data_IF_010650506831
#
_entry.id   IF_010650506831
#
_cell.length_a   1.000
_cell.length_b   1.000
_cell.length_c   1.000
_cell.angle_alpha   90.00
_cell.angle_beta   90.00
_cell.angle_gamma   90.00
#
_symmetry.space_group_name_H-M   'P 1'
#
loop_
_entity.id
_entity.type
_entity.pdbx_description
1 polymer ?
#
# COMPACT_ATOMS: atom_id res chain seq x y z
N UNK A 1 15.36 15.22 -21.50
CA UNK A 1 15.06 14.20 -20.72
C UNK A 1 16.67 13.39 -19.89
N UNK A 2 17.87 13.60 -20.50
CA UNK A 2 19.35 13.20 -20.18
C UNK A 2 19.28 13.92 -18.83
N UNK A 3 19.20 15.14 -18.55
CA UNK A 3 19.25 16.38 -18.09
C UNK A 3 18.90 16.03 -16.25
N UNK A 4 17.74 15.51 -16.45
CA UNK A 4 16.66 14.85 -14.87
C UNK A 4 17.42 13.97 -14.19
N UNK A 5 18.39 13.24 -15.02
CA UNK A 5 19.16 11.71 -14.30
C UNK A 5 20.37 12.04 -13.72
N UNK A 6 21.04 13.64 -13.99
CA UNK A 6 22.07 13.99 -13.36
C UNK A 6 21.79 14.50 -12.05
N UNK A 7 20.62 14.27 -11.56
CA UNK A 7 20.44 14.64 -10.22
C UNK A 7 20.30 13.83 -9.56
N UNK A 8 21.06 13.42 -8.27
CA UNK A 8 20.86 12.08 -7.30
C UNK A 8 19.94 12.04 -6.75
N UNK A 9 18.90 12.87 -6.60
CA UNK A 9 17.41 13.06 -5.65
C UNK A 9 16.46 12.37 -7.13
N UNK A 10 16.92 13.17 -8.03
CA UNK A 10 15.53 12.07 -9.31
C UNK A 10 16.20 11.06 -9.44
N UNK A 11 17.42 10.06 -9.74
CA UNK A 11 17.76 8.92 -9.95
C UNK A 11 17.28 8.28 -8.61
N UNK A 12 17.34 8.76 -7.34
CA UNK A 12 16.51 7.60 -6.34
C UNK A 12 15.30 7.63 -6.08
N UNK A 13 14.78 8.85 -6.52
CA UNK A 13 12.91 8.96 -6.57
C UNK A 13 12.71 8.07 -7.80
N UNK A 14 13.06 7.64 -9.04
CA UNK A 14 12.46 6.45 -9.82
C UNK A 14 12.88 5.22 -9.40
N UNK A 15 14.36 5.14 -8.84
CA UNK A 15 14.68 3.87 -8.14
C UNK A 15 13.61 3.07 -7.36
N UNK A 16 13.33 4.38 -6.55
CA UNK A 16 12.56 3.58 -5.62
C UNK A 16 10.97 3.58 -5.71
N UNK A 17 10.78 4.47 -6.63
CA UNK A 17 9.17 4.29 -7.30
C UNK A 17 8.96 3.06 -8.08
N UNK A 18 10.34 3.01 -8.78
CA UNK A 18 9.62 1.75 -9.86
C UNK A 18 9.81 0.20 -8.86
N UNK A 19 10.99 -0.16 -7.22
CA UNK A 19 10.67 -0.49 -6.78
C UNK A 19 8.99 -0.76 -6.14
N UNK A 20 8.79 0.07 -5.45
CA UNK A 20 7.64 0.47 -4.58
C UNK A 20 6.64 0.40 -5.63
N UNK A 21 6.39 0.74 -7.26
CA UNK A 21 5.62 -0.02 -7.77
C UNK A 21 5.51 -1.43 -8.29
N UNK A 22 6.16 -2.08 -8.29
CA UNK A 22 6.44 -3.63 -8.52
C UNK A 22 5.61 -4.09 -6.99
N UNK A 23 6.26 -3.54 -5.72
CA UNK A 23 5.73 -4.22 -4.76
C UNK A 23 4.14 -4.35 -4.73
N UNK A 24 3.83 -2.86 -4.50
CA UNK A 24 2.87 -2.60 -4.29
C UNK A 24 1.82 -3.39 -4.94
N UNK A 25 2.00 -3.20 -6.87
CA UNK A 25 1.38 -3.48 -7.60
C UNK A 25 0.91 -5.15 -7.90
N UNK A 26 1.97 -5.98 -7.69
CA UNK A 26 1.52 -7.36 -7.00
C UNK A 26 0.75 -7.43 -5.79
N UNK A 27 0.90 -6.71 -4.67
CA UNK A 27 -0.11 -6.87 -3.45
C UNK A 27 -1.46 -6.08 -3.89
N UNK A 28 -1.53 -5.03 -4.78
CA UNK A 28 -2.69 -4.68 -5.13
C UNK A 28 -3.88 -5.75 -5.85
N UNK A 29 -2.73 -6.86 -6.50
CA UNK A 29 -3.83 -7.83 -7.19
C UNK A 29 -4.44 -8.50 -6.59
N UNK A 30 -3.96 -8.81 -4.96
CA UNK A 30 -4.27 -9.96 -3.76
C UNK A 30 -5.54 -8.98 -3.36
N UNK A 31 -5.31 -7.78 -3.33
CA UNK A 31 -6.36 -6.35 -2.42
C UNK A 31 -7.36 -6.64 -3.38
N UNK A 32 -7.42 -6.46 -4.51
CA UNK A 32 -8.67 -5.94 -5.54
C UNK A 32 -9.39 -7.87 -5.46
N UNK A 33 -8.71 -8.65 -5.65
CA UNK A 33 -9.34 -9.76 -5.65
C UNK A 33 -10.04 -10.46 -4.36
N UNK A 34 -9.33 -10.12 -2.93
CA UNK A 34 -10.31 -10.36 -2.26
C UNK A 34 -11.07 -9.03 -1.62
N UNK A 35 -11.48 -8.04 -2.28
CA UNK A 35 -12.26 -6.51 -2.32
C UNK A 35 -12.01 -6.17 -0.76
N UNK A 36 -11.05 -5.72 -1.07
CA UNK A 36 -10.04 -5.31 0.73
C UNK A 36 -9.60 -3.85 0.11
N UNK A 37 -10.22 -3.10 -0.76
CA UNK A 37 -10.07 -1.95 -1.65
C UNK A 37 -9.62 -0.95 -0.23
N UNK A 38 -10.12 -0.89 0.85
CA UNK A 38 -10.41 0.26 1.97
C UNK A 38 -9.36 0.05 2.91
N UNK A 39 -8.88 -1.44 2.95
CA UNK A 39 -7.87 -1.89 4.21
C UNK A 39 -6.22 -0.68 3.92
N UNK A 40 -5.83 -0.93 3.08
CA UNK A 40 -4.84 0.36 2.85
C UNK A 40 -4.96 1.44 3.28
N UNK A 41 -5.65 2.02 3.12
CA UNK A 41 -6.25 3.38 3.80
C UNK A 41 -6.46 3.43 5.00
N UNK A 42 -7.06 2.46 5.57
CA UNK A 42 -7.12 2.18 7.07
C UNK A 42 -5.79 1.93 7.80
N UNK A 43 -5.33 1.07 7.42
CA UNK A 43 -4.10 0.48 7.81
C UNK A 43 -2.77 1.40 7.96
N UNK A 44 -2.92 2.47 6.69
CA UNK A 44 -2.06 3.50 6.61
C UNK A 44 -2.08 4.78 7.57
N UNK A 45 -3.24 4.92 7.70
CA UNK A 45 -3.97 5.88 9.03
C UNK A 45 -3.40 5.69 10.05
N UNK A 46 -4.07 4.29 10.28
CA UNK A 46 -3.92 3.37 12.07
C UNK A 46 -2.50 3.40 12.44
N UNK A 47 -0.86 3.39 10.93
CA UNK A 47 -0.11 3.23 11.72
C UNK A 47 0.67 4.72 11.85
N UNK A 48 -0.36 5.87 11.71
CA UNK A 48 0.07 7.03 12.07
C UNK A 48 -0.29 6.88 13.93
N UNK A 49 -1.23 6.41 14.40
CA UNK A 49 -1.25 6.16 15.63
C UNK A 49 0.17 5.49 16.10
N UNK A 50 0.69 4.23 15.37
CA UNK A 50 1.78 3.79 15.97
C UNK A 50 2.84 4.32 16.16
N UNK A 51 2.95 5.56 14.90
CA UNK A 51 4.38 6.82 14.90
C UNK A 51 4.13 7.30 16.02
N UNK A 52 2.68 8.22 16.93
CA UNK A 52 2.25 8.86 17.83
C UNK A 52 2.32 7.83 18.90
N UNK A 53 2.56 6.80 19.27
CA UNK A 53 2.99 6.12 20.13
C UNK A 53 4.60 5.83 20.44
N UNK A 54 5.32 5.68 19.67
CA UNK A 54 6.70 5.72 19.77
C UNK A 54 7.23 7.33 19.97
N UNK A 55 6.56 8.25 19.47
CA UNK A 55 7.04 9.70 19.93
C UNK A 55 6.50 9.40 21.33
N UNK A 56 5.79 9.24 21.52
CA UNK A 56 5.11 9.34 23.23
C UNK A 56 6.01 8.54 24.36
N UNK A 57 6.35 7.16 23.61
CA UNK A 57 7.26 6.37 24.91
C UNK A 57 8.71 6.41 24.36
N UNK A 58 9.18 7.78 23.47
CA UNK A 58 10.76 8.35 23.23
C UNK A 58 11.02 6.94 22.51
N UNK A 59 10.35 6.32 21.42
CA UNK A 59 11.58 4.86 21.10
C UNK A 59 10.94 4.99 19.67
N UNK A 60 11.52 4.32 18.81
CA UNK A 60 11.33 4.22 17.27
C UNK A 60 10.04 4.27 16.64
N UNK A 61 9.91 5.48 16.68
CA UNK A 61 8.38 5.99 15.29
C UNK A 61 7.87 4.79 14.18
N UNK A 62 9.01 4.03 13.75
CA UNK A 62 9.04 3.45 12.61
C UNK A 62 8.10 1.63 13.23
N UNK A 63 9.22 1.18 14.27
CA UNK A 63 8.90 0.08 14.81
C UNK A 63 7.41 0.01 15.34
N UNK A 64 7.08 1.02 16.11
CA UNK A 64 6.22 1.06 16.43
C UNK A 64 4.55 1.06 15.45
N UNK A 65 5.16 2.10 14.51
CA UNK A 65 3.74 2.24 13.42
C UNK A 65 4.01 0.49 12.94
N UNK A 66 4.63 0.26 12.80
CA UNK A 66 4.81 -1.44 12.11
C UNK A 66 4.01 -2.63 12.82
N UNK A 67 4.57 -1.98 14.60
CA UNK A 67 3.37 -3.21 15.39
C UNK A 67 2.43 -2.85 15.61
N UNK A 68 1.83 -1.70 15.55
CA UNK A 68 0.64 -0.75 15.47
C UNK A 68 -0.46 -1.37 14.08
N UNK A 69 0.04 -1.07 12.96
CA UNK A 69 -0.83 -1.40 11.79
C UNK A 69 -0.73 -2.53 11.69
N UNK A 70 0.46 -3.53 12.02
CA UNK A 70 0.21 -5.36 12.25
C UNK A 70 -1.18 -5.59 13.03
N UNK A 71 -1.41 -5.27 14.34
CA UNK A 71 -2.33 -5.62 14.74
C UNK A 71 -3.43 -4.88 14.92
N UNK A 72 -3.50 -3.87 14.06
CA UNK A 72 -4.69 -3.36 13.62
C UNK A 72 -5.02 -3.33 12.33
N UNK A 73 -4.22 -3.97 11.62
CA UNK A 73 -5.07 -5.46 10.65
C UNK A 73 -5.20 -6.53 10.72
N UNK A 74 -4.94 -6.77 11.38
CA UNK A 74 -5.26 -8.20 12.05
C UNK A 74 -6.43 -8.31 12.92
N UNK A 75 -6.48 -6.89 13.69
CA UNK A 75 -7.94 -7.17 14.66
C UNK A 75 -9.04 -6.62 13.62
N UNK A 76 -8.63 -6.13 12.07
CA UNK A 76 -9.81 -5.82 11.58
C UNK A 76 -10.33 -7.54 10.65
N UNK A 77 -9.37 -7.83 10.23
CA UNK A 77 -9.22 -9.05 9.67
C UNK A 77 -9.85 -9.96 10.33
N UNK A 78 -10.25 -9.96 11.77
CA UNK A 78 -10.60 -11.14 12.75
C UNK A 78 -11.87 -10.62 12.97
N UNK A 79 -12.23 -9.35 13.43
CA UNK A 79 -14.02 -8.88 13.66
C UNK A 79 -14.49 -8.88 12.02
N UNK A 80 -13.87 -9.14 10.81
CA UNK A 80 -14.92 -8.76 9.94
C UNK A 80 -15.05 -9.52 9.27
N UNK A 81 -14.47 -11.04 9.63
CA UNK A 81 -14.94 -12.47 9.59
C UNK A 81 -16.37 -13.22 11.39
N UNK A 82 -15.96 -12.37 12.04
CA UNK A 82 -16.82 -12.60 12.72
C UNK A 82 -18.22 -12.79 12.91
N UNK A 83 -18.87 -11.88 11.21
CA UNK A 83 -20.60 -12.31 10.60
C UNK A 83 -21.02 -11.52 10.99
N UNK A 84 -20.80 -10.26 12.03
CA UNK A 84 -21.97 -9.10 12.04
C UNK A 84 -21.46 -7.95 12.01
N UNK A 85 -20.58 -7.89 10.90
CA UNK A 85 -20.27 -6.33 10.58
C UNK A 85 -19.34 -6.59 9.67
N UNK A 86 -19.64 -5.76 8.41
CA UNK A 86 -19.18 -5.60 6.87
C UNK A 86 -17.18 -5.29 7.30
N UNK A 87 -16.00 -6.32 6.46
CA UNK A 87 -14.79 -5.59 6.96
C UNK A 87 -14.38 -3.88 6.76
N UNK A 88 -15.66 -3.19 5.71
CA UNK A 88 -15.27 -2.23 5.60
C UNK A 88 -15.51 -1.24 6.88
N UNK A 89 -16.66 -1.82 7.25
CA UNK A 89 -17.42 -1.04 8.37
C UNK A 89 -15.92 -1.21 9.87
N UNK A 90 -15.13 -2.70 10.31
CA UNK A 90 -14.18 -2.85 10.84
C UNK A 90 -13.07 -1.73 10.93
N UNK A 91 -13.03 -1.38 9.46
CA UNK A 91 -11.98 -0.38 9.14
C UNK A 91 -11.73 0.89 9.04
N UNK A 92 -13.56 1.21 9.07
CA UNK A 92 -13.98 2.54 9.70
C UNK A 92 -13.54 2.92 10.72
N UNK A 93 -14.33 1.60 11.52
CA UNK A 93 -14.09 1.56 13.45
C UNK A 93 -12.21 2.04 13.99
N UNK A 94 -11.92 0.89 13.20
CA UNK A 94 -10.08 0.89 13.85
C UNK A 94 -8.71 2.34 13.27
N UNK A 95 -9.55 2.47 11.78
CA UNK A 95 -8.69 3.72 11.48
C UNK A 95 -9.39 5.03 12.54
N UNK A 96 -10.81 5.19 12.53
CA UNK A 96 -11.10 6.05 13.80
C UNK A 96 -10.64 6.52 14.90
N UNK A 97 -10.35 5.05 15.74
CA UNK A 97 -9.93 4.82 16.94
C UNK A 97 -8.45 4.87 16.50
N UNK A 98 -7.75 4.62 15.76
CA UNK A 98 -6.45 4.69 16.06
C UNK A 98 -5.71 5.99 15.23
N UNK A 99 -6.64 6.74 14.75
CA UNK A 99 -6.51 8.66 14.41
C UNK A 99 -6.64 9.03 15.96
N UNK A 100 -7.81 8.88 16.52
CA UNK A 100 -8.02 9.74 17.88
C UNK A 100 -6.74 9.07 18.94
N UNK A 101 -6.36 7.89 18.90
CA UNK A 101 -5.21 7.33 19.56
C UNK A 101 -4.26 8.66 19.36
N UNK A 102 -3.99 8.11 18.27
CA UNK A 102 -3.02 9.24 17.65
C UNK A 102 -2.50 10.66 18.15
N UNK A 103 -3.85 11.25 17.98
CA UNK A 103 -4.33 12.71 18.08
C UNK A 103 -3.97 12.88 20.18
N UNK A 104 -4.29 12.08 20.72
CA UNK A 104 -4.17 11.89 21.97
C UNK A 104 -2.66 11.61 22.66
N UNK A 105 -1.86 10.53 21.96
CA UNK A 105 -0.58 10.22 22.25
C UNK A 105 0.21 11.66 21.79
N UNK A 106 0.00 12.35 20.54
CA UNK A 106 0.98 13.34 20.84
C UNK A 106 0.42 14.46 21.22
N UNK A 107 -0.51 14.71 21.93
CA UNK A 107 -1.42 15.99 23.11
C UNK A 107 -0.41 15.35 23.97
N UNK A 108 -0.10 14.43 24.32
CA UNK A 108 0.54 13.82 26.11
C UNK A 108 1.96 13.57 25.51
N UNK A 109 3.13 13.79 24.44
CA UNK A 109 4.19 13.87 24.09
C UNK A 109 5.05 15.51 24.39
N UNK A 110 6.09 15.74 25.35
CA UNK A 110 6.14 17.25 25.04
C UNK A 110 7.42 16.92 23.80
N UNK A 111 7.24 16.17 23.06
CA UNK A 111 8.19 16.23 22.04
C UNK A 111 7.63 16.60 20.47
N UNK A 112 7.06 17.74 20.33
CA UNK A 112 6.08 18.59 19.45
C UNK A 112 6.68 18.36 18.14
N UNK A 113 7.85 17.37 17.77
CA UNK A 113 8.79 17.83 16.60
C UNK A 113 8.46 16.39 15.28
N UNK A 114 7.63 15.78 15.81
CA UNK A 114 6.84 14.80 14.41
C UNK A 114 6.71 15.46 13.26
N UNK A 115 7.32 15.29 12.15
CA UNK A 115 6.72 15.66 11.18
C UNK A 115 5.55 14.91 10.14
N UNK A 116 4.41 15.09 10.90
CA UNK A 116 2.94 14.26 10.43
C UNK A 116 2.55 14.98 8.68
N UNK A 117 3.33 16.07 8.43
CA UNK A 117 2.89 15.85 7.11
C UNK A 117 3.70 15.59 5.79
N UNK A 118 5.42 14.95 6.65
CA UNK A 118 5.41 13.69 5.81
C UNK A 118 5.44 12.74 5.55
N UNK A 119 4.80 12.13 7.02
CA UNK A 119 3.88 10.71 6.92
C UNK A 119 2.77 11.08 6.09
N UNK A 120 2.17 12.18 5.71
CA UNK A 120 0.96 11.75 5.15
C UNK A 120 1.44 11.81 3.56
N UNK A 121 1.72 12.98 3.44
CA UNK A 121 2.29 13.19 1.64
C UNK A 121 3.65 12.52 1.29
N UNK A 122 4.40 12.55 2.50
CA UNK A 122 5.44 11.75 1.50
C UNK A 122 6.68 12.68 1.30
N UNK A 123 8.04 11.87 0.73
CA UNK A 123 8.50 13.52 -0.10
C UNK A 123 9.32 11.90 -0.99
N UNK A 124 8.76 11.64 -1.95
CA UNK A 124 9.38 10.97 -3.30
C UNK A 124 11.00 11.37 -3.46
N UNK A 125 11.44 13.09 -3.62
CA UNK A 125 12.05 13.41 -3.76
C UNK A 125 13.35 13.44 -2.84
N UNK A 126 12.63 12.90 -1.04
CA UNK A 126 14.30 12.80 -0.23
C UNK A 126 14.66 11.66 0.08
N UNK A 127 14.66 10.66 -1.07
CA UNK A 127 14.89 9.47 -0.14
C UNK A 127 16.40 9.44 -0.77
N UNK A 128 17.10 8.84 0.46
CA UNK A 128 18.27 8.68 0.56
C UNK A 128 18.42 7.42 0.44
N UNK A 129 19.69 6.96 -0.41
CA UNK A 129 20.68 5.47 -0.72
C UNK A 129 20.26 4.66 0.32
N UNK A 130 20.06 4.90 1.38
CA UNK A 130 19.82 4.25 2.92
C UNK A 130 18.14 3.82 3.08
N UNK A 131 17.28 4.49 2.02
CA UNK A 131 16.58 3.91 2.50
C UNK A 131 15.47 3.00 0.62
N UNK A 132 16.50 3.27 -0.24
CA UNK A 132 16.52 2.45 -0.99
C UNK A 132 17.20 1.02 -1.11
N UNK A 133 18.25 1.26 -0.03
CA UNK A 133 17.96 -0.41 0.17
C UNK A 133 17.26 -0.90 1.22
N UNK A 134 16.84 -0.29 2.12
CA UNK A 134 15.49 -1.04 2.69
C UNK A 134 14.33 -1.22 2.00
N UNK A 135 13.93 -0.67 1.01
CA UNK A 135 12.60 -0.90 -0.08
C UNK A 135 13.11 -2.42 -0.60
N UNK A 136 14.51 -2.26 -0.84
CA UNK A 136 14.94 -3.60 -2.15
C UNK A 136 14.55 -4.89 -1.00
N UNK A 137 15.38 -4.70 -0.01
CA UNK A 137 15.48 -5.98 0.94
C UNK A 137 14.00 -5.82 1.71
N UNK A 138 13.28 -5.17 1.85
CA UNK A 138 12.10 -5.34 2.59
C UNK A 138 10.81 -5.71 1.61
N UNK A 139 11.17 -4.94 0.22
CA UNK A 139 10.40 -5.45 -1.20
C UNK A 139 10.75 -6.86 -1.54
N UNK A 140 11.49 -7.04 -1.84
CA UNK A 140 12.33 -8.41 -1.68
C UNK A 140 11.39 -10.02 -1.14
N UNK A 141 11.52 -9.42 0.66
CA UNK A 141 10.99 -10.14 1.55
C UNK A 141 9.77 -10.46 1.09
N UNK A 142 8.57 -9.00 1.10
CA UNK A 142 7.30 -9.42 0.81
C UNK A 142 6.99 -9.91 -0.64
N UNK A 143 7.89 -9.86 -1.75
CA UNK A 143 7.46 -10.59 -2.70
C UNK A 143 8.05 -11.40 -2.67
N UNK A 144 8.91 -12.42 -2.41
CA UNK A 144 9.43 -13.56 -1.88
C UNK A 144 8.12 -14.23 -1.22
N UNK A 145 7.69 -13.89 0.07
CA UNK A 145 6.32 -14.18 0.96
C UNK A 145 5.36 -14.42 -0.28
N UNK A 146 5.14 -13.61 -0.83
CA UNK A 146 3.74 -13.71 -1.52
C UNK A 146 3.64 -14.93 -2.47
N UNK A 147 5.20 -14.74 -2.97
CA UNK A 147 5.49 -15.95 -3.92
C UNK A 147 5.21 -17.61 -3.77
N UNK A 148 6.48 -17.53 -2.19
CA UNK A 148 6.20 -18.71 -1.69
C UNK A 148 4.62 -19.38 -1.49
N UNK A 149 3.57 -18.58 -0.85
CA UNK A 149 2.54 -18.99 -0.58
C UNK A 149 1.45 -18.26 -1.81
N UNK A 150 1.86 -18.43 -2.78
CA UNK A 150 0.90 -17.55 -4.26
C UNK A 150 -0.13 -18.48 -4.49
N UNK A 151 -0.14 -19.70 -4.70
CA UNK A 151 -1.13 -20.89 -4.91
C UNK A 151 -2.07 -20.46 -3.88
N UNK A 152 -1.45 -20.51 -2.54
CA UNK A 152 -2.70 -20.80 -1.36
C UNK A 152 -3.46 -19.26 -1.20
N UNK A 153 -2.80 -17.96 -1.14
CA UNK A 153 -2.93 -17.47 -1.15
C UNK A 153 -4.33 -17.03 -2.64
N UNK A 154 -3.86 -17.29 -3.61
CA UNK A 154 -4.61 -17.13 -4.82
C UNK A 154 -5.75 -18.19 -4.85
N UNK A 155 -5.86 -19.20 -4.12
CA UNK A 155 -7.27 -20.34 -4.09
C UNK A 155 -8.05 -19.85 -2.73
N UNK A 156 -7.43 -19.12 -1.71
CA UNK A 156 -8.29 -18.44 -0.54
C UNK A 156 -8.94 -17.55 -0.89
N UNK A 157 -8.15 -16.74 -2.15
CA UNK A 157 -8.74 -15.57 -2.88
C UNK A 157 -10.17 -15.58 -3.76
N UNK A 158 -9.75 -16.95 -4.27
CA UNK A 158 -11.06 -17.13 -5.65
C UNK A 158 -12.08 -17.57 -4.86
N UNK A 159 -12.03 -18.66 -3.86
CA UNK A 159 -13.18 -19.76 -3.04
C UNK A 159 -12.48 -19.95 -1.43
N UNK A 160 -13.08 -19.34 -0.79
CA UNK A 160 -12.37 -19.37 0.48
C UNK A 160 -13.41 -20.53 1.53
N UNK A 161 -14.35 -21.26 0.79
CA UNK A 161 -15.41 -22.00 1.74
C UNK A 161 -14.41 -23.36 1.00
N UNK A 162 -14.21 -23.59 -0.10
CA UNK A 162 -13.43 -24.89 -0.92
C UNK A 162 -11.97 -24.74 -0.74
N UNK A 163 -11.22 -23.98 -0.19
CA UNK A 163 -10.01 -23.79 0.46
C UNK A 163 -10.49 -24.32 2.04
N UNK A 164 -11.03 -23.88 2.88
CA UNK A 164 -11.35 -24.55 4.12
C UNK A 164 -12.01 -26.86 4.02
N UNK A 165 -12.37 -26.49 2.66
CA UNK A 165 -12.94 -28.30 2.99
C UNK A 165 -11.90 -28.40 2.75
N UNK A 166 -10.78 -28.23 1.64
CA UNK A 166 -9.62 -28.66 1.49
C UNK A 166 -8.55 -29.14 2.21
N UNK A 167 -8.88 -28.29 3.73
CA UNK A 167 -7.96 -28.70 4.67
C UNK A 167 -7.21 -27.53 4.50
N UNK A 168 -6.87 -26.48 4.01
CA UNK A 168 -5.93 -25.11 3.71
C UNK A 168 -6.05 -24.53 5.44
N UNK A 169 -4.65 -23.79 5.79
CA UNK A 169 -5.17 -23.23 6.80
C UNK A 169 -5.65 -21.87 6.37
N UNK A 170 -6.49 -21.42 6.58
CA UNK A 170 -6.91 -20.08 5.54
C UNK A 170 -6.96 -19.13 6.91
N UNK A 171 -7.35 -19.06 8.06
CA UNK A 171 -7.00 -18.16 8.88
C UNK A 171 -5.36 -17.89 9.16
N UNK A 172 -4.38 -18.71 8.74
CA UNK A 172 -3.33 -18.11 9.01
C UNK A 172 -2.87 -17.30 8.03
N UNK A 173 -3.28 -18.12 6.37
CA UNK A 173 -2.96 -17.51 5.28
C UNK A 173 -4.11 -15.67 5.25
N UNK A 174 -5.00 -15.72 5.87
CA UNK A 174 -5.73 -14.81 6.36
C UNK A 174 -4.76 -13.57 7.04
N UNK A 175 -4.50 -14.01 8.05
CA UNK A 175 -3.65 -13.08 8.84
C UNK A 175 -1.93 -13.05 8.29
N UNK A 176 -1.50 -14.18 7.61
CA UNK A 176 -0.63 -13.87 7.15
C UNK A 176 -0.11 -12.71 5.98
N UNK A 177 -1.44 -12.60 4.77
CA UNK A 177 -1.32 -11.52 4.23
C UNK A 177 -1.72 -10.22 4.38
N UNK A 178 -2.39 -10.03 5.60
CA UNK A 178 -2.79 -8.97 6.25
C UNK A 178 -1.32 -8.54 6.91
N UNK A 179 -1.20 -9.14 7.28
CA UNK A 179 0.86 -8.79 8.09
C UNK A 179 1.46 -7.89 7.23
N UNK A 180 1.45 -8.96 5.71
CA UNK A 180 2.45 -8.76 4.63
C UNK A 180 2.08 -7.43 4.39
N UNK A 181 0.28 -6.88 3.97
CA UNK A 181 -0.15 -5.99 3.50
C UNK A 181 0.29 -4.78 4.34
N UNK A 182 0.16 -4.90 6.21
CA UNK A 182 0.27 -3.58 6.99
C UNK A 182 1.98 -3.61 6.92
N UNK A 183 3.14 -4.50 6.40
CA UNK A 183 4.15 -3.99 6.70
C UNK A 183 4.78 -3.69 5.41
N UNK A 184 4.09 -3.73 4.26
CA UNK A 184 4.18 -3.23 2.38
C UNK A 184 3.30 -1.92 3.05
N UNK A 185 2.58 -1.59 3.10
CA UNK A 185 1.59 0.09 3.81
C UNK A 185 3.20 0.68 4.69
N UNK A 186 3.13 0.77 5.52
CA UNK A 186 4.08 1.18 6.85
C UNK A 186 5.63 1.38 5.94
N UNK A 187 6.22 0.64 5.27
CA UNK A 187 7.45 0.68 4.66
C UNK A 187 6.86 1.55 3.67
N UNK A 188 6.38 1.50 2.70
CA UNK A 188 5.73 2.70 1.69
C UNK A 188 5.35 3.90 2.25
N UNK A 189 4.59 4.16 3.05
CA UNK A 189 4.22 5.27 3.60
C UNK A 189 4.89 6.46 3.81
N UNK A 190 6.82 5.94 4.56
CA UNK A 190 7.56 6.59 5.21
C UNK A 190 7.93 7.17 3.86
N UNK A 191 7.90 6.71 2.80
CA UNK A 191 8.97 7.05 1.83
C UNK A 191 7.85 7.92 0.44
N UNK A 192 6.50 7.51 0.38
CA UNK A 192 5.81 8.16 -0.45
C UNK A 192 4.41 8.70 -0.11
N UNK A 193 4.58 8.71 1.17
CA UNK A 193 3.72 8.92 1.54
C UNK A 193 1.83 8.36 1.43
N UNK A 194 1.10 8.36 2.68
CA UNK A 194 -0.26 7.71 2.90
C UNK A 194 -1.14 7.89 1.41
N UNK A 195 -1.30 8.84 0.95
CA UNK A 195 -1.76 8.93 -0.44
C UNK A 195 -1.56 8.04 -1.55
N UNK A 196 -0.43 7.93 -2.02
CA UNK A 196 -0.06 7.92 -3.09
C UNK A 196 0.01 6.28 -2.91
N UNK A 197 0.71 5.50 -1.29
CA UNK A 197 0.80 4.56 -0.87
C UNK A 197 -0.88 3.43 -1.31
N UNK A 198 -1.74 4.16 -0.90
CA UNK A 198 -3.24 3.88 -0.94
C UNK A 198 -3.55 3.94 -2.54
N UNK A 199 -3.44 4.70 -2.74
CA UNK A 199 -3.93 4.49 -4.85
C UNK A 199 -3.20 3.80 -5.39
N UNK A 200 -1.81 3.10 -5.67
CA UNK A 200 -1.23 2.07 -5.65
C UNK A 200 -1.36 0.76 -5.27
N UNK A 201 -1.87 0.20 -4.07
CA UNK A 201 -2.52 -0.69 -3.76
C UNK A 201 -3.99 -0.83 -3.75
N UNK A 202 -4.74 -0.16 -4.84
CA UNK A 202 -5.97 -0.33 -5.84
C UNK A 202 -5.85 -0.42 -7.47
N UNK A 203 -5.83 0.95 -7.04
CA UNK A 203 -6.18 1.43 -8.67
C UNK A 203 -5.34 0.52 -9.80
N UNK A 204 -4.18 0.05 -10.11
CA UNK A 204 -3.31 -0.78 -10.65
C UNK A 204 -3.80 -2.37 -10.73
N UNK A 205 -4.50 -2.76 -9.62
CA UNK A 205 -5.13 -3.73 -9.63
C UNK A 205 -6.50 -3.92 -9.88
N UNK A 206 -7.50 -2.98 -9.77
CA UNK A 206 -8.34 -2.57 -10.24
C UNK A 206 -8.25 -2.57 -11.51
N UNK A 207 -7.55 -1.49 -12.34
CA UNK A 207 -7.76 -1.39 -13.58
C UNK A 207 -6.81 -2.49 -14.45
N UNK A 208 -5.93 -3.11 -14.04
CA UNK A 208 -5.90 -4.59 -14.93
C UNK A 208 -7.10 -5.45 -15.04
N UNK A 209 -8.14 -5.78 -13.46
CA UNK A 209 -9.18 -6.73 -13.54
C UNK A 209 -10.21 -6.14 -14.65
N UNK A 210 -10.04 -4.87 -15.15
CA UNK A 210 -11.22 -4.01 -16.36
C UNK A 210 -11.11 -4.54 -17.82
N UNK A 211 -9.58 -5.17 -17.63
CA UNK A 211 -9.12 -5.75 -19.38
C UNK A 211 -8.38 -6.88 -19.26
N UNK A 212 -8.35 -7.35 -18.40
CA UNK A 212 -7.44 -9.34 -18.35
C UNK A 212 -8.60 -10.02 -17.48
N UNK A 213 -8.64 -11.11 -17.91
CA UNK A 213 -9.07 -12.84 -17.34
C UNK A 213 -8.61 -13.78 -17.01
N UNK A 214 -7.17 -13.51 -16.49
CA UNK A 214 -6.27 -14.48 -16.27
C UNK A 214 -5.51 -13.96 -15.04
N UNK A 215 -5.19 -14.50 -14.10
CA UNK A 215 -4.52 -14.05 -13.32
C UNK A 215 -3.36 -13.31 -13.60
N UNK A 216 -2.67 -14.22 -14.69
CA UNK A 216 -0.83 -14.11 -15.01
C UNK A 216 -1.04 -12.99 -15.56
N UNK A 217 -1.92 -12.46 -16.23
CA UNK A 217 -2.05 -11.40 -17.04
C UNK A 217 -2.29 -10.09 -16.40
N UNK A 218 -3.26 -10.29 -15.31
CA UNK A 218 -3.78 -9.19 -14.76
C UNK A 218 -2.76 -8.48 -13.95
N UNK A 219 -1.55 -9.60 -12.75
CA UNK A 219 -1.04 -9.50 -12.23
C UNK A 219 0.55 -8.33 -13.14
N UNK A 220 0.74 -8.78 -14.57
CA UNK A 220 1.51 -7.97 -15.58
C UNK A 220 1.20 -6.80 -15.49
N UNK A 221 -0.18 -6.96 -16.35
CA UNK A 221 -0.95 -5.45 -16.35
C UNK A 221 -1.08 -4.73 -15.42
N UNK A 222 -1.37 -4.92 -13.75
CA UNK A 222 -1.24 -3.93 -13.12
C UNK A 222 0.24 -3.34 -12.50
N UNK A 223 1.32 -4.43 -12.37
CA UNK A 223 2.56 -3.88 -12.65
C UNK A 223 3.12 -2.91 -13.99
N UNK A 224 2.61 -3.04 -15.41
CA UNK A 224 2.60 -2.39 -16.09
C UNK A 224 2.31 -0.62 -16.02
N UNK A 225 0.87 -0.86 -15.50
CA UNK A 225 0.18 0.51 -15.28
C UNK A 225 0.88 1.25 -13.73
N UNK A 226 1.09 0.38 -12.79
CA UNK A 226 2.24 1.18 -11.55
C UNK A 226 3.43 2.22 -12.07
N UNK A 227 4.06 0.88 -13.35
CA UNK A 227 5.12 1.55 -13.27
C UNK A 227 5.27 2.95 -14.29
N UNK A 228 4.29 2.81 -15.48
CA UNK A 228 3.52 4.15 -16.09
C UNK A 228 3.00 5.32 -15.69
N UNK A 229 2.29 5.24 -14.70
CA UNK A 229 1.86 5.72 -13.76
C UNK A 229 2.57 6.78 -12.47
N UNK A 230 3.77 5.54 -12.43
CA UNK A 230 4.68 6.40 -11.23
C UNK A 230 6.09 6.97 -12.51
N UNK A 231 6.74 6.69 -13.25
CA UNK A 231 7.86 7.34 -14.10
C UNK A 231 6.74 8.38 -14.44
N UNK A 232 5.50 7.97 -15.39
CA UNK A 232 5.30 9.24 -16.23
C UNK A 232 4.27 10.57 -15.05
N UNK A 233 4.37 10.14 -13.93
CA UNK A 233 3.76 10.97 -12.86
C UNK A 233 4.82 11.69 -12.56
N UNK A 234 5.83 11.14 -11.66
CA UNK A 234 7.52 11.37 -11.68
C UNK A 234 7.89 12.72 -12.70
N UNK A 235 7.59 12.48 -14.28
CA UNK A 235 8.16 13.49 -15.50
C UNK A 235 7.24 14.31 -15.50
N UNK A 236 5.89 14.48 -15.65
CA UNK A 236 4.86 14.87 -15.02
C UNK A 236 4.90 16.23 -13.85
N UNK A 237 5.47 15.55 -12.92
CA UNK A 237 5.32 16.42 -11.69
C UNK A 237 6.72 17.42 -11.65
N UNK A 238 8.26 16.78 -12.67
CA UNK A 238 9.07 17.39 -12.70
C UNK A 238 8.77 18.62 -13.42
N UNK A 239 8.42 18.61 -14.66
CA UNK A 239 8.41 19.33 -15.98
C UNK A 239 7.03 20.61 -15.24
N UNK A 240 6.38 19.99 -14.71
CA UNK A 240 4.94 20.87 -14.40
C UNK A 240 5.17 21.32 -13.07
N UNK A 241 6.20 21.21 -12.32
CA UNK A 241 6.43 21.85 -10.76
C UNK A 241 5.41 21.46 -10.01
N UNK A 242 4.83 20.09 -9.79
CA UNK A 242 3.64 19.50 -9.28
C UNK A 242 3.82 18.78 -7.68
N UNK A 243 3.16 18.55 -7.43
CA UNK A 243 3.75 17.65 -6.16
C UNK A 243 3.59 16.29 -6.42
N UNK A 244 4.46 15.68 -6.56
CA UNK A 244 4.88 13.92 -7.19
C UNK A 244 3.58 13.14 -6.77
N UNK A 245 3.57 13.07 -5.63
CA UNK A 245 2.76 11.77 -5.32
C UNK A 245 1.23 12.00 -5.73
N UNK A 246 0.93 13.24 -5.50
CA UNK A 246 -0.63 13.67 -6.46
C UNK A 246 -0.73 13.28 -8.09
N UNK A 247 0.45 13.72 -8.36
CA UNK A 247 0.43 13.71 -9.85
C UNK A 247 0.98 12.18 -10.88
N UNK A 248 1.20 11.38 -9.69
CA UNK A 248 1.40 9.69 -10.17
C UNK A 248 -0.30 9.23 -9.80
N UNK A 249 -0.99 9.65 -8.65
CA UNK A 249 -2.32 9.42 -8.14
C UNK A 249 -3.05 9.79 -9.26
N UNK A 250 -3.01 11.04 -9.59
CA UNK A 250 -3.73 11.38 -10.90
C UNK A 250 -3.61 10.61 -12.02
N UNK A 251 -2.68 10.51 -12.28
CA UNK A 251 -2.22 9.74 -13.88
C UNK A 251 -2.86 8.06 -13.66
N UNK A 252 -2.48 7.37 -12.56
CA UNK A 252 -3.01 6.24 -12.28
C UNK A 252 -4.48 6.11 -12.56
N UNK A 253 -5.09 7.28 -11.63
CA UNK A 253 -6.68 7.06 -12.35
C UNK A 253 -6.88 7.24 -13.54
N UNK A 254 -6.25 8.11 -14.34
CA UNK A 254 -6.96 8.47 -16.07
C UNK A 254 -6.74 6.73 -16.38
N UNK A 255 -5.09 6.55 -16.22
CA UNK A 255 -5.20 5.36 -16.76
C UNK A 255 -6.51 4.39 -16.60
N UNK A 256 -6.87 4.35 -15.26
CA UNK A 256 -7.89 3.15 -14.56
C UNK A 256 -9.69 3.95 -15.20
N UNK A 257 -10.04 4.95 -15.49
CA UNK A 257 -10.56 5.36 -16.17
C UNK A 257 -10.56 4.94 -17.73
N UNK A 258 -9.45 5.46 -18.22
CA UNK A 258 -9.37 4.45 -20.04
C UNK A 258 -10.17 3.44 -19.84
N UNK A 259 -9.07 2.40 -18.91
CA UNK A 259 -9.50 0.90 -19.30
C UNK A 259 -10.58 0.85 -18.75
N UNK A 260 -11.56 1.30 -17.58
CA UNK A 260 -13.13 1.34 -17.34
C UNK A 260 -13.94 1.48 -18.45
N UNK A 261 -13.41 3.03 -19.38
CA UNK A 261 -14.01 3.24 -20.69
C UNK A 261 -14.18 2.12 -21.64
N UNK A 262 -12.95 1.81 -22.11
CA UNK A 262 -12.63 0.62 -22.83
C UNK A 262 -13.30 -1.00 -22.60
N UNK A 263 -13.24 -1.09 -21.17
CA UNK A 263 -14.30 -2.25 -21.10
C UNK A 263 -15.63 -2.45 -21.27
N UNK A 264 -15.98 -1.03 -21.21
CA UNK A 264 -17.85 -0.98 -21.54
C UNK A 264 -17.84 -1.33 -22.99
N UNK A 265 -17.14 -0.78 -23.77
CA UNK A 265 -17.10 -0.46 -25.44
C UNK A 265 -16.97 -3.02 -25.49
N UNK A 266 -16.36 -3.50 -24.74
CA UNK A 266 -16.21 -4.43 -24.98
C UNK A 266 -16.75 -5.81 -24.48
N UNK A 267 -17.81 -5.01 -23.55
CA UNK A 267 -19.05 -5.54 -23.42
C UNK A 267 -20.08 -6.07 -24.60
#
# INVERSE_FOLDING_TARGET
MIEIFRFEFMQNAFMAGMMLSLVLAVVSFFVVLRRLSFIGVGVAHSAFGGVALGALLGISPTLTAIGFAVAVANAIGYIGKQGKLSTDTAIGIFFSLAMALGVIFIGMSEQYNVDLFGYLFGNILAITRTDLVIIAVLGTLVLASIFIFFKELLFVAYDREVALVSGMPVTFLDHFFLTILALTVVISMKIIGIVLVSALLVIPGAAAAQITRRYVSMIAVAIVIALISTIGGLLISYYADLASGATIVTLASAIFFITFAVSQIRK
#
